data_IF_900614369770
#
_entry.id   IF_900614369770
#
_cell.length_a   1.000
_cell.length_b   1.000
_cell.length_c   1.000
_cell.angle_alpha   90.00
_cell.angle_beta   90.00
_cell.angle_gamma   90.00
#
_symmetry.space_group_name_H-M   'P 1'
#
loop_
_entity.id
_entity.type
_entity.pdbx_description
1 polymer ?
#
# COMPACT_ATOMS: atom_id res chain seq x y z
N UNK A 1 -20.78 10.39 46.77
CA UNK A 1 -21.30 10.30 45.33
C UNK A 1 -20.24 11.31 44.77
N UNK A 2 -20.18 12.34 45.30
CA UNK A 2 -19.14 13.84 45.01
C UNK A 2 -17.78 12.77 44.53
N UNK A 3 -17.24 11.84 45.20
CA UNK A 3 -16.21 11.64 45.28
C UNK A 3 -15.80 10.75 43.93
N UNK A 4 -17.02 10.12 43.28
CA UNK A 4 -17.22 9.09 42.50
C UNK A 4 -16.89 10.06 41.28
N UNK A 5 -17.72 11.54 41.08
CA UNK A 5 -17.79 12.13 39.93
C UNK A 5 -16.38 12.69 39.76
N UNK A 6 -15.89 13.42 40.91
CA UNK A 6 -14.48 13.95 40.80
C UNK A 6 -13.82 12.70 40.74
N UNK A 7 -13.35 11.55 40.97
CA UNK A 7 -12.45 10.44 40.37
C UNK A 7 -12.46 10.26 38.97
N UNK A 8 -13.57 10.17 38.09
CA UNK A 8 -14.08 10.04 37.06
C UNK A 8 -13.59 11.06 36.09
N UNK A 9 -13.65 12.47 36.46
CA UNK A 9 -13.56 13.69 35.75
C UNK A 9 -11.44 13.66 36.02
N UNK A 10 -11.24 13.51 37.01
CA UNK A 10 -9.58 13.37 37.52
C UNK A 10 -9.59 12.57 36.54
N UNK A 11 -9.83 10.81 36.21
CA UNK A 11 -9.38 9.50 35.58
C UNK A 11 -10.06 10.08 34.12
N UNK A 12 -10.89 11.18 33.51
CA UNK A 12 -10.58 11.48 32.14
C UNK A 12 -9.87 12.49 31.92
N UNK A 13 -9.63 13.22 32.47
CA UNK A 13 -8.62 14.70 32.33
C UNK A 13 -7.13 13.89 32.35
N UNK A 14 -6.69 12.72 33.05
CA UNK A 14 -5.29 12.11 33.25
C UNK A 14 -4.94 11.20 32.12
N UNK A 15 -6.25 10.66 31.51
CA UNK A 15 -6.61 10.14 30.21
C UNK A 15 -6.04 11.01 28.61
N UNK A 16 -7.08 12.14 29.09
CA UNK A 16 -6.58 13.49 27.87
C UNK A 16 -5.06 13.65 27.79
N UNK A 17 -4.76 14.28 29.10
CA UNK A 17 -3.28 14.56 29.23
C UNK A 17 -2.06 13.71 28.60
N UNK A 18 -2.30 12.53 28.71
CA UNK A 18 -1.09 11.27 28.62
C UNK A 18 -1.61 11.15 27.49
N UNK A 19 -2.86 10.83 26.55
CA UNK A 19 -2.80 10.90 24.64
C UNK A 19 -2.35 12.45 24.41
N UNK A 20 -2.64 13.55 24.95
CA UNK A 20 -2.20 14.53 24.63
C UNK A 20 -0.54 14.62 24.36
N UNK A 21 -0.21 14.46 25.51
CA UNK A 21 1.38 14.27 25.68
C UNK A 21 2.03 13.49 24.93
N UNK A 22 1.22 11.96 24.35
CA UNK A 22 2.11 11.20 23.41
C UNK A 22 1.83 11.55 22.39
N UNK A 23 0.66 12.18 21.67
CA UNK A 23 0.48 12.80 20.77
C UNK A 23 1.24 14.05 20.03
N UNK A 24 1.44 14.85 21.42
CA UNK A 24 2.73 15.78 21.13
C UNK A 24 4.10 15.08 21.26
N UNK A 25 4.40 14.52 21.70
CA UNK A 25 6.07 13.61 21.73
C UNK A 25 5.97 13.18 20.52
N UNK A 26 5.00 12.54 19.85
CA UNK A 26 4.93 12.39 18.46
C UNK A 26 5.05 13.05 17.35
N UNK A 27 3.93 14.18 17.59
CA UNK A 27 4.29 15.35 16.50
C UNK A 27 5.37 16.24 16.68
N UNK A 28 6.23 16.13 17.94
CA UNK A 28 7.50 16.66 17.95
C UNK A 28 8.64 15.89 17.13
N UNK A 29 8.37 14.37 17.07
CA UNK A 29 9.39 13.96 16.80
C UNK A 29 8.84 13.73 14.84
N UNK A 30 8.27 13.91 14.18
CA UNK A 30 7.20 14.08 13.56
C UNK A 30 7.82 15.29 12.46
N UNK A 31 8.31 15.14 11.03
CA UNK A 31 8.29 16.39 10.06
C UNK A 31 7.52 16.47 9.14
N UNK A 32 6.39 17.43 9.21
CA UNK A 32 5.14 17.71 8.68
C UNK A 32 5.07 17.59 7.43
N UNK A 33 6.39 17.43 6.38
CA UNK A 33 7.12 17.33 4.96
C UNK A 33 7.14 15.78 4.72
N UNK A 34 6.89 14.95 5.36
CA UNK A 34 6.98 13.52 4.85
C UNK A 34 5.93 12.59 4.87
N UNK A 35 5.62 11.37 4.65
CA UNK A 35 5.22 10.39 4.41
C UNK A 35 4.92 9.35 5.14
N UNK A 36 4.05 9.12 6.01
CA UNK A 36 3.86 8.21 7.15
C UNK A 36 3.61 7.33 6.79
N UNK A 37 3.81 5.57 7.33
CA UNK A 37 3.24 4.60 7.04
C UNK A 37 2.52 4.13 8.04
N UNK A 38 1.23 3.24 8.56
CA UNK A 38 0.84 2.91 9.28
C UNK A 38 0.83 1.13 9.12
N UNK A 39 1.18 0.16 9.80
CA UNK A 39 0.98 -0.78 9.65
C UNK A 39 0.78 -1.73 11.16
N UNK A 40 0.69 -2.76 10.88
CA UNK A 40 0.12 -3.93 12.09
C UNK A 40 1.27 -3.89 12.85
N UNK A 41 0.55 -3.97 14.22
CA UNK A 41 1.70 -3.78 15.49
C UNK A 41 2.19 -5.77 15.18
N UNK A 42 1.74 -6.40 14.90
CA UNK A 42 2.31 -7.99 15.16
C UNK A 42 2.59 -8.17 13.61
N UNK A 43 3.50 -7.89 13.06
CA UNK A 43 4.36 -9.05 11.66
C UNK A 43 5.74 -9.14 11.79
N UNK A 44 6.14 -10.15 11.06
CA UNK A 44 7.58 -10.70 10.93
C UNK A 44 8.51 -10.06 9.66
N UNK A 45 7.11 -10.02 8.80
CA UNK A 45 7.67 -9.03 7.08
C UNK A 45 6.84 -8.31 6.83
N UNK A 46 6.83 -7.30 6.31
CA UNK A 46 5.65 -5.87 5.83
C UNK A 46 5.00 -7.03 5.49
N UNK A 47 5.07 -7.77 4.51
CA UNK A 47 3.93 -8.12 3.65
C UNK A 47 3.21 -9.09 4.54
N UNK A 48 3.56 -9.29 5.76
CA UNK A 48 3.05 -10.30 6.52
C UNK A 48 1.54 -9.50 7.60
N UNK A 49 2.01 -8.13 7.72
CA UNK A 49 0.95 -6.76 7.92
C UNK A 49 -0.61 -7.02 7.38
N UNK A 50 -1.47 -6.78 8.38
CA UNK A 50 -2.78 -6.78 7.74
C UNK A 50 -3.62 -6.12 8.57
N UNK A 51 -3.84 -5.07 7.57
CA UNK A 51 -4.76 -3.43 8.34
C UNK A 51 -5.95 -3.64 7.62
N UNK A 52 -7.23 -3.11 8.65
CA UNK A 52 -8.34 -3.17 7.97
C UNK A 52 -8.77 -2.56 6.93
N UNK A 53 -9.37 -2.58 6.02
CA UNK A 53 -9.76 -1.35 5.01
C UNK A 53 -10.31 -0.20 5.96
N UNK A 54 -10.80 -0.05 6.57
CA UNK A 54 -11.90 0.84 7.47
C UNK A 54 -10.85 2.09 8.01
N UNK A 55 -9.86 1.70 8.18
CA UNK A 55 -8.70 2.80 8.81
C UNK A 55 -8.63 3.70 7.74
N UNK A 56 -8.24 3.13 6.32
CA UNK A 56 -7.88 4.16 5.21
C UNK A 56 -9.46 5.25 5.16
N UNK A 57 -10.68 4.70 4.96
CA UNK A 57 -11.66 5.47 5.33
C UNK A 57 -11.96 6.18 6.36
N UNK A 58 -11.58 6.36 7.18
CA UNK A 58 -11.54 7.28 8.33
C UNK A 58 -9.68 8.45 8.21
N UNK A 59 -9.14 7.67 7.24
CA UNK A 59 -7.78 8.87 6.94
C UNK A 59 -8.04 9.43 5.77
N UNK A 60 -8.98 9.24 5.18
CA UNK A 60 -9.55 9.84 3.59
C UNK A 60 -10.68 10.67 3.99
N UNK A 61 -11.60 11.10 5.30
CA UNK A 61 -12.43 11.74 5.81
C UNK A 61 -10.99 13.10 6.46
N UNK A 62 -10.44 12.91 6.67
CA UNK A 62 -9.49 14.00 7.75
C UNK A 62 -9.31 14.83 6.82
N UNK A 63 -9.56 16.43 7.10
CA UNK A 63 -9.59 16.95 6.42
C UNK A 63 -7.66 17.79 6.15
N UNK A 64 -6.97 17.63 6.95
CA UNK A 64 -5.42 17.55 6.94
C UNK A 64 -4.59 16.66 6.59
N UNK A 65 -5.47 15.64 5.67
CA UNK A 65 -4.59 14.66 5.24
C UNK A 65 -4.50 14.85 3.56
N UNK A 66 -3.26 14.80 3.04
CA UNK A 66 -3.20 15.37 1.84
C UNK A 66 -3.38 14.47 0.44
N UNK A 67 -2.79 13.11 0.74
CA UNK A 67 -3.34 11.90 0.45
C UNK A 67 -3.18 10.89 0.99
N UNK A 68 -3.62 9.35 0.87
CA UNK A 68 -4.02 8.28 1.39
C UNK A 68 -4.21 7.43 -0.07
N UNK A 69 -2.65 6.27 0.71
CA UNK A 69 -2.23 5.56 -0.34
C UNK A 69 -2.65 4.30 0.07
N UNK A 70 -3.49 3.29 0.46
CA UNK A 70 -3.56 1.72 0.78
C UNK A 70 -2.69 0.78 -0.10
N UNK A 71 -1.88 0.16 0.19
CA UNK A 71 -1.46 -0.78 -0.75
C UNK A 71 -1.33 -2.32 -0.47
N UNK A 72 -1.13 -3.40 -1.05
CA UNK A 72 -1.44 -4.94 -0.72
C UNK A 72 -0.15 -5.31 -1.65
N UNK A 73 0.71 -5.94 -0.46
CA UNK A 73 1.79 -6.43 -1.64
C UNK A 73 1.35 -8.14 -1.00
N UNK A 74 1.23 -9.02 -2.39
CA UNK A 74 1.53 -10.35 -2.18
C UNK A 74 2.26 -10.80 -2.96
N UNK A 75 2.79 -12.10 -2.57
CA UNK A 75 4.52 -12.78 -3.39
C UNK A 75 3.66 -13.42 -4.28
N UNK A 76 3.40 -13.64 -5.57
CA UNK A 76 2.97 -14.29 -6.49
C UNK A 76 4.02 -15.12 -7.89
N UNK A 77 3.12 -16.21 -8.18
CA UNK A 77 4.30 -16.93 -9.29
C UNK A 77 3.96 -16.49 -10.37
N UNK A 78 4.77 -15.69 -11.03
CA UNK A 78 4.74 -15.07 -12.48
C UNK A 78 5.24 -16.08 -12.85
N UNK A 79 4.62 -16.38 -14.30
CA UNK A 79 4.66 -17.54 -15.39
C UNK A 79 4.54 -16.01 -16.95
N UNK A 80 5.94 -16.50 -17.07
CA UNK A 80 6.14 -15.76 -18.26
C UNK A 80 6.12 -17.52 -19.65
N UNK A 81 6.49 -16.82 -20.65
CA UNK A 81 7.34 -17.73 -21.96
C UNK A 81 8.64 -18.14 -21.77
N UNK A 82 8.83 -17.21 -20.63
CA UNK A 82 10.61 -17.60 -20.59
C UNK A 82 10.66 -18.59 -18.95
N UNK A 83 9.82 -18.43 -18.45
CA UNK A 83 9.59 -19.42 -17.34
C UNK A 83 9.15 -19.17 -16.00
N UNK A 84 9.10 -19.34 -14.63
CA UNK A 84 8.68 -19.05 -13.83
C UNK A 84 9.40 -18.73 -12.62
N UNK A 85 8.76 -17.44 -11.83
CA UNK A 85 9.67 -16.94 -10.33
C UNK A 85 8.53 -16.35 -9.26
N UNK A 86 8.93 -16.32 -8.19
CA UNK A 86 7.98 -15.49 -7.35
C UNK A 86 8.65 -13.66 -7.46
N UNK A 87 7.56 -13.12 -7.76
CA UNK A 87 7.32 -11.60 -7.54
C UNK A 87 6.47 -11.07 -6.73
N UNK A 88 6.88 -9.95 -6.24
CA UNK A 88 6.09 -8.84 -5.14
C UNK A 88 5.17 -8.75 -6.61
N UNK A 89 3.68 -8.65 -6.33
CA UNK A 89 2.89 -7.97 -6.21
C UNK A 89 2.02 -6.90 -5.85
N UNK A 90 2.05 -5.72 -6.07
CA UNK A 90 1.66 -4.37 -5.23
C UNK A 90 0.34 -3.94 -5.61
N UNK A 91 -1.12 -4.28 -4.92
CA UNK A 91 -1.88 -3.44 -5.36
C UNK A 91 -2.44 -2.13 -4.72
N UNK A 92 -2.66 -1.39 -5.69
CA UNK A 92 -3.06 -0.02 -5.27
C UNK A 92 -4.24 1.00 -5.84
N UNK A 93 -5.22 1.45 -5.31
CA UNK A 93 -5.94 2.20 -5.56
C UNK A 93 -6.36 2.77 -6.93
N UNK A 94 -5.01 3.57 -6.97
CA UNK A 94 -5.11 4.37 -8.36
C UNK A 94 -3.51 4.39 -8.52
N UNK A 95 -3.37 2.86 -9.63
CA UNK A 95 -2.02 3.12 -10.11
C UNK A 95 -1.07 4.02 -10.49
N UNK A 96 -1.95 5.46 -11.58
CA UNK A 96 -1.39 6.38 -11.96
C UNK A 96 -0.92 7.24 -10.66
N UNK A 97 -1.57 7.46 -9.81
CA UNK A 97 -1.66 8.78 -8.67
C UNK A 97 0.13 7.87 -8.11
N UNK A 98 -0.24 6.63 -7.61
CA UNK A 98 1.08 5.57 -7.22
C UNK A 98 2.40 6.15 -7.72
N UNK A 99 2.38 5.99 -9.09
CA UNK A 99 3.54 5.68 -9.78
C UNK A 99 4.02 7.59 -10.21
N UNK A 100 2.86 8.34 -10.82
CA UNK A 100 3.21 9.77 -10.21
C UNK A 100 3.93 10.27 -9.05
N UNK A 101 3.61 9.86 -7.60
CA UNK A 101 4.01 9.79 -6.52
C UNK A 101 5.27 9.63 -6.01
N UNK A 102 5.85 8.81 -6.56
CA UNK A 102 6.25 8.35 -6.91
C UNK A 102 8.24 8.61 -7.75
N UNK A 103 7.52 9.78 -8.62
CA UNK A 103 8.15 10.03 -9.77
C UNK A 103 8.66 9.50 -10.47
N UNK A 104 7.79 8.10 -11.26
CA UNK A 104 8.04 6.93 -12.03
C UNK A 104 7.89 7.40 -13.22
N UNK A 105 9.15 7.26 -14.05
CA UNK A 105 9.01 7.33 -15.65
C UNK A 105 7.90 6.06 -15.90
N UNK A 106 7.10 5.93 -17.06
CA UNK A 106 6.64 5.03 -17.72
C UNK A 106 6.88 4.93 -19.27
N UNK A 107 6.59 3.96 -19.46
CA UNK A 107 6.39 3.60 -21.30
C UNK A 107 5.42 2.52 -21.26
N UNK A 108 4.54 3.20 -21.88
CA UNK A 108 3.30 2.40 -22.24
C UNK A 108 2.42 3.40 -21.42
N UNK A 109 1.53 2.67 -20.69
CA UNK A 109 0.39 3.07 -20.26
C UNK A 109 0.30 2.58 -18.77
N UNK A 110 -0.72 3.68 -17.89
CA UNK A 110 -1.14 2.67 -16.16
C UNK A 110 -2.19 1.99 -16.77
N UNK A 111 -2.06 0.49 -15.60
CA UNK A 111 -3.01 -0.78 -15.73
C UNK A 111 -4.30 0.31 -14.84
N UNK A 112 -5.49 -0.12 -15.80
CA UNK A 112 -7.12 0.67 -15.38
C UNK A 112 -7.66 -0.24 -14.70
N UNK A 113 -7.21 -1.74 -14.90
CA UNK A 113 -8.47 -2.92 -14.85
C UNK A 113 -7.52 -3.79 -14.15
N UNK A 114 -8.55 -4.61 -13.83
CA UNK A 114 -7.71 -5.76 -13.25
C UNK A 114 -7.44 -7.21 -14.00
N UNK A 115 -7.18 -7.05 -15.28
CA UNK A 115 -6.40 -7.48 -16.17
C UNK A 115 -5.46 -7.12 -16.78
N UNK A 116 -5.08 -5.65 -16.02
CA UNK A 116 -3.51 -4.82 -16.37
C UNK A 116 -2.70 -4.77 -15.69
N UNK A 117 -1.60 -4.83 -15.78
CA UNK A 117 -0.26 -4.66 -14.94
C UNK A 117 0.52 -3.88 -15.33
N UNK A 118 1.65 -3.08 -14.51
CA UNK A 118 2.66 -2.47 -14.71
C UNK A 118 3.81 -2.99 -14.32
N UNK A 119 4.91 -3.27 -14.97
CA UNK A 119 6.00 -4.27 -14.42
C UNK A 119 7.30 -3.21 -14.43
N UNK A 120 8.09 -2.95 -13.53
CA UNK A 120 9.15 -2.38 -13.09
C UNK A 120 10.30 -2.92 -14.12
N UNK A 121 11.07 -1.76 -14.19
CA UNK A 121 11.98 -2.35 -15.30
C UNK A 121 13.03 -3.32 -15.02
N UNK A 122 13.76 -3.36 -13.56
CA UNK A 122 14.32 -4.34 -13.11
C UNK A 122 13.64 -5.89 -13.94
N UNK A 123 12.91 -6.17 -12.83
CA UNK A 123 11.69 -6.91 -13.16
C UNK A 123 11.88 -7.78 -14.82
N UNK A 124 11.36 -6.57 -15.35
CA UNK A 124 11.19 -6.30 -16.90
C UNK A 124 12.54 -7.03 -17.70
N UNK A 125 13.17 -6.47 -17.37
CA UNK A 125 14.73 -6.86 -18.20
C UNK A 125 14.67 -8.22 -18.00
N UNK A 126 15.00 -8.33 -16.27
CA UNK A 126 15.20 -9.82 -16.07
C UNK A 126 14.94 -10.30 -16.74
N UNK A 127 13.81 -11.01 -17.01
CA UNK A 127 12.58 -12.09 -17.47
C UNK A 127 11.94 -11.65 -18.99
N UNK A 128 12.35 -10.55 -19.31
CA UNK A 128 12.16 -10.43 -20.85
C UNK A 128 10.84 -10.26 -21.25
N UNK A 129 10.57 -9.30 -19.93
CA UNK A 129 8.65 -9.22 -19.77
C UNK A 129 8.51 -7.79 -20.78
N UNK A 130 7.55 -7.87 -21.67
CA UNK A 130 7.86 -6.27 -22.55
C UNK A 130 6.27 -6.24 -22.98
N UNK A 131 6.19 -4.82 -22.74
CA UNK A 131 4.74 -4.39 -23.19
C UNK A 131 3.92 -5.06 -23.98
N UNK A 132 2.02 -5.55 -23.70
CA UNK A 132 1.53 -6.36 -24.43
C UNK A 132 1.83 -7.97 -24.09
N UNK A 133 2.50 -8.33 -23.39
CA UNK A 133 2.87 -9.51 -22.64
C UNK A 133 1.49 -10.47 -21.92
N UNK A 134 1.12 -11.17 -21.82
CA UNK A 134 0.80 -11.53 -20.51
C UNK A 134 1.03 -12.79 -20.16
N UNK A 135 0.95 -12.47 -18.93
CA UNK A 135 1.45 -13.24 -17.74
C UNK A 135 0.57 -13.94 -16.78
N UNK A 136 1.32 -15.25 -16.06
CA UNK A 136 0.13 -15.88 -15.38
C UNK A 136 0.77 -15.66 -13.94
N UNK A 137 0.06 -15.17 -13.13
CA UNK A 137 -0.14 -14.71 -11.23
C UNK A 137 -1.05 -15.69 -10.87
N UNK A 138 0.24 -16.33 -9.95
CA UNK A 138 -0.93 -17.42 -9.24
C UNK A 138 -0.25 -17.16 -7.36
N UNK A 139 -1.17 -17.32 -6.72
CA UNK A 139 -0.74 -17.21 -5.14
C UNK A 139 -1.73 -18.83 -4.71
N UNK A 140 -1.00 -19.85 -4.24
CA UNK A 140 -2.07 -21.32 -3.46
C UNK A 140 -2.37 -22.03 -5.07
N UNK A 141 -4.10 -21.41 -5.15
CA UNK A 141 -4.98 -22.19 -6.24
C UNK A 141 -5.68 -21.13 -6.90
N UNK A 142 -5.49 -19.46 -6.60
CA UNK A 142 -5.71 -18.66 -7.49
C UNK A 142 -4.44 -18.26 -8.04
N UNK A 143 -5.22 -17.94 -9.61
CA UNK A 143 -4.76 -17.28 -11.00
C UNK A 143 -5.29 -16.61 -11.39
N UNK A 144 -4.74 -15.61 -12.11
CA UNK A 144 -4.91 -14.37 -13.10
C UNK A 144 -3.75 -14.53 -14.07
N UNK A 145 -4.66 -14.49 -15.21
CA UNK A 145 -3.82 -13.70 -16.62
C UNK A 145 -3.95 -11.83 -16.55
N UNK A 146 -3.04 -11.62 -16.26
CA UNK A 146 -2.60 -9.79 -16.57
C UNK A 146 -1.65 -9.88 -17.87
N UNK A 147 -2.05 -8.47 -18.48
CA UNK A 147 -1.05 -8.15 -19.55
C UNK A 147 -0.37 -6.83 -19.01
N UNK A 148 0.77 -6.94 -19.66
CA UNK A 148 1.27 -5.66 -18.90
C UNK A 148 1.22 -4.54 -20.18
N UNK A 149 0.54 -3.69 -19.65
CA UNK A 149 0.18 -2.51 -20.39
C UNK A 149 1.56 -1.41 -20.19
N UNK A 150 2.39 -1.34 -18.97
CA UNK A 150 3.65 -0.40 -19.17
C UNK A 150 4.63 -1.03 -18.38
N UNK A 151 5.67 -0.66 -18.72
CA UNK A 151 7.30 -0.52 -17.85
C UNK A 151 7.40 0.66 -17.17
N UNK A 152 7.79 0.60 -16.03
CA UNK A 152 7.65 1.84 -14.95
C UNK A 152 9.06 1.66 -14.98
N UNK A 153 10.07 2.58 -14.40
CA UNK A 153 11.27 2.82 -13.63
C UNK A 153 11.04 3.90 -12.59
N UNK A 154 11.09 3.77 -11.70
CA UNK A 154 10.65 4.74 -10.33
C UNK A 154 12.38 4.95 -9.61
N UNK A 155 13.55 4.05 -9.78
CA UNK A 155 14.86 4.19 -9.26
C UNK A 155 14.49 3.81 -7.79
N UNK A 156 13.40 3.10 -7.38
CA UNK A 156 13.61 2.60 -5.87
C UNK A 156 13.44 0.78 -5.67
N UNK A 157 12.98 0.30 -5.09
CA UNK A 157 12.60 -0.98 -4.87
C UNK A 157 11.55 -1.79 -5.49
N UNK A 158 10.76 -0.75 -5.63
CA UNK A 158 9.37 -0.83 -6.80
C UNK A 158 9.71 -1.57 -8.32
N UNK A 159 11.19 -0.89 -8.89
CA UNK A 159 11.56 -2.03 -9.89
C UNK A 159 11.52 -3.29 -10.50
N UNK A 160 11.68 -3.70 -8.95
CA UNK A 160 11.57 -5.39 -9.09
C UNK A 160 10.06 -5.61 -8.65
N UNK A 161 9.05 -5.33 -8.89
CA UNK A 161 7.39 -5.33 -8.33
C UNK A 161 6.61 -5.17 -9.83
N UNK A 162 5.63 -6.19 -9.52
CA UNK A 162 3.73 -5.71 -10.10
C UNK A 162 3.39 -4.66 -9.80
N UNK A 163 3.13 -3.90 -10.01
CA UNK A 163 1.82 -2.78 -9.82
C UNK A 163 0.56 -3.33 -10.36
N UNK A 164 -0.25 -3.07 -10.14
CA UNK A 164 -1.81 -3.71 -10.09
C UNK A 164 -2.87 -3.00 -9.64
N UNK A 165 -4.21 -3.19 -9.71
CA UNK A 165 -5.00 -2.38 -9.52
C UNK A 165 -5.44 -2.68 -8.39
N UNK A 166 -6.03 -2.49 -7.24
CA UNK A 166 -5.48 -3.37 -5.85
C UNK A 166 -7.13 -4.26 -6.22
N UNK A 167 -7.91 -4.28 -6.91
CA UNK A 167 -8.74 -5.49 -7.27
C UNK A 167 -7.90 -6.92 -7.50
N UNK A 168 -6.93 -6.48 -8.41
CA UNK A 168 -6.30 -7.89 -8.59
C UNK A 168 -5.60 -8.36 -7.41
N UNK A 169 -4.55 -7.96 -6.81
CA UNK A 169 -4.15 -7.87 -5.55
C UNK A 169 -5.44 -8.23 -4.51
N UNK A 170 -6.42 -7.70 -4.23
CA UNK A 170 -7.30 -8.61 -3.57
C UNK A 170 -7.88 -10.01 -4.21
N UNK A 171 -8.05 -10.31 -5.45
CA UNK A 171 -8.43 -11.70 -6.21
C UNK A 171 -7.20 -12.46 -5.67
N UNK A 172 -5.97 -11.98 -5.86
CA UNK A 172 -4.77 -13.17 -5.29
C UNK A 172 -4.70 -13.16 -4.28
N UNK A 173 -4.78 -12.50 -2.84
CA UNK A 173 -4.79 -12.55 -1.87
C UNK A 173 -5.76 -13.70 -1.58
N UNK A 174 -6.95 -13.25 -2.18
CA UNK A 174 -8.25 -13.74 -1.66
C UNK A 174 -9.32 -13.53 -0.33
N UNK A 175 -9.26 -11.86 0.22
CA UNK A 175 -9.25 -11.21 0.86
C UNK A 175 -9.62 -9.53 0.30
N UNK A 176 -10.27 -9.28 0.42
CA UNK A 176 -10.88 -7.78 0.47
C UNK A 176 -10.64 -6.92 1.76
N UNK A 177 -11.04 -7.09 2.66
CA UNK A 177 -11.03 -6.54 3.53
C UNK A 177 -9.81 -5.44 4.42
N UNK A 178 -8.63 -6.63 4.09
CA UNK A 178 -7.33 -6.22 4.72
C UNK A 178 -6.50 -5.55 3.88
N UNK A 179 -5.62 -4.71 4.14
CA UNK A 179 -4.25 -4.05 2.97
C UNK A 179 -3.15 -4.34 3.94
N UNK A 180 -2.06 -4.71 3.08
CA UNK A 180 -0.73 -4.74 3.76
C UNK A 180 0.00 -3.25 4.81
N UNK A 181 -0.41 -2.11 4.31
CA UNK A 181 -0.09 -1.13 4.80
C UNK A 181 -0.72 0.51 4.25
N UNK A 182 -0.83 0.97 4.79
CA UNK A 182 -1.18 2.47 4.40
C UNK A 182 0.00 3.59 4.33
N UNK A 183 0.02 4.13 3.28
CA UNK A 183 0.54 5.47 3.23
C UNK A 183 0.30 6.21 3.32
N UNK A 184 0.28 7.71 4.26
CA UNK A 184 -0.14 9.17 4.02
C UNK A 184 0.86 10.21 4.01
N UNK A 185 0.05 11.18 3.44
CA UNK A 185 1.00 12.29 4.12
C UNK A 185 0.18 13.43 4.75
N UNK A 186 0.68 14.57 5.38
CA UNK A 186 -0.52 15.77 5.81
C UNK A 186 0.00 16.86 4.36
N UNK A 187 -1.44 18.07 5.16
CA UNK A 187 -0.91 19.18 4.55
C UNK A 187 0.14 19.84 4.87
N UNK A 188 0.27 20.75 4.55
CA UNK A 188 1.13 22.04 5.47
C UNK A 188 0.69 22.76 5.88
N UNK A 189 0.69 23.17 7.33
CA UNK A 189 -0.51 24.07 8.23
C UNK A 189 0.36 25.41 7.92
#
# INVERSE_FOLDING_TARGET
MIALLVAIVASTNAVTNYLNFHAEALAGLVNPTETYIILSGNFTALTDSQIGMSITDKLVNISYVKHVLPQKIVTANLTTSSGSLKAQVRGVNDVNAFLLSRRAYINGTTAKNRTEANVGEILARTYSISLGDVVDLAVGNRRLKVKMVGVFRSQTQSDIELIVPMETANILAGDNDTITFIEFAIKEG
#
